data_IF_559019086707
#
_entry.id   IF_559019086707
#
_cell.length_a   1.000
_cell.length_b   1.000
_cell.length_c   1.000
_cell.angle_alpha   90.00
_cell.angle_beta   90.00
_cell.angle_gamma   90.00
#
_symmetry.space_group_name_H-M   'P 1'
#
loop_
_entity.id
_entity.type
_entity.pdbx_description
1 polymer ?
#
# COMPACT_ATOMS: atom_id res chain seq x y z
N UNK A 1 -8.39 15.29 1.92
CA UNK A 1 -8.07 14.06 0.90
C UNK A 1 -9.65 13.31 0.74
N UNK A 2 -9.11 12.54 -0.19
CA UNK A 2 -10.12 11.80 -1.12
C UNK A 2 -10.30 10.04 -1.02
N UNK A 3 -11.24 9.40 -0.87
CA UNK A 3 -13.21 10.00 -1.06
C UNK A 3 -13.75 10.05 -0.49
N UNK A 4 -15.49 10.53 -0.53
CA UNK A 4 -16.42 9.87 0.37
C UNK A 4 -17.18 8.65 -0.77
N UNK A 5 -17.04 7.58 -0.19
CA UNK A 5 -18.32 6.71 -0.78
C UNK A 5 -19.71 6.79 -0.55
N UNK A 6 -20.22 7.67 -1.68
CA UNK A 6 -21.89 7.54 -1.60
C UNK A 6 -22.83 6.07 -1.49
N UNK A 7 -23.27 5.93 -0.69
CA UNK A 7 -24.12 5.01 -0.35
C UNK A 7 -25.67 5.96 -0.85
N UNK A 8 -26.29 6.31 -1.46
CA UNK A 8 -27.63 6.45 -1.65
C UNK A 8 -28.74 5.08 -1.17
N UNK A 9 -29.59 5.87 -0.59
CA UNK A 9 -30.48 5.24 -0.01
C UNK A 9 -31.26 6.20 1.34
N UNK A 10 -32.51 7.23 1.12
CA UNK A 10 -33.11 7.59 1.94
C UNK A 10 -33.00 6.59 3.26
N UNK A 11 -32.30 7.34 4.17
CA UNK A 11 -32.29 8.24 5.78
C UNK A 11 -31.49 8.78 6.58
N UNK A 12 -31.63 9.98 6.87
CA UNK A 12 -30.87 11.17 8.05
C UNK A 12 -29.16 11.17 8.08
N UNK A 13 -28.70 12.01 7.73
CA UNK A 13 -27.43 12.33 7.36
C UNK A 13 -26.96 11.99 9.02
N UNK A 14 -26.81 10.77 9.09
CA UNK A 14 -25.68 10.54 10.49
C UNK A 14 -23.63 10.49 10.20
N UNK A 15 -23.71 11.68 10.25
CA UNK A 15 -22.24 12.27 10.33
C UNK A 15 -21.87 11.31 11.76
N UNK A 16 -21.35 10.51 10.83
CA UNK A 16 -20.79 9.27 12.06
C UNK A 16 -19.79 10.31 12.43
N UNK A 17 -19.18 9.41 14.53
CA UNK A 17 -18.03 10.36 14.87
C UNK A 17 -16.71 10.72 14.34
N UNK A 18 -16.28 11.66 14.09
CA UNK A 18 -14.90 11.85 12.73
C UNK A 18 -14.18 10.63 13.90
N UNK A 19 -13.61 9.64 12.62
CA UNK A 19 -13.52 8.23 13.38
C UNK A 19 -11.65 8.65 13.65
N UNK A 20 -11.47 8.46 14.90
CA UNK A 20 -10.35 8.70 15.18
C UNK A 20 -9.18 7.92 14.62
N UNK A 21 -9.27 8.30 13.04
CA UNK A 21 -7.97 7.34 12.40
C UNK A 21 -6.99 7.94 13.05
N UNK A 22 -5.79 6.71 13.54
CA UNK A 22 -4.36 7.03 14.35
C UNK A 22 -4.04 7.88 13.21
N UNK A 23 -3.07 9.04 14.07
CA UNK A 23 -2.69 10.05 13.16
C UNK A 23 -1.73 9.19 12.31
N UNK A 24 -0.88 8.00 13.08
CA UNK A 24 0.05 7.05 12.54
C UNK A 24 -0.75 6.33 11.62
N UNK A 25 0.81 5.99 10.73
CA UNK A 25 0.29 5.24 9.46
C UNK A 25 -0.12 3.58 10.15
N UNK A 26 -0.55 2.86 9.43
CA UNK A 26 -1.90 1.75 9.75
C UNK A 26 -0.71 0.41 9.30
N UNK A 27 0.47 0.69 8.21
CA UNK A 27 1.85 -0.28 8.20
C UNK A 27 3.03 0.20 9.16
N UNK A 28 3.15 0.84 9.72
CA UNK A 28 4.21 1.03 10.79
C UNK A 28 3.93 1.47 11.82
N UNK A 29 3.31 1.86 12.23
CA UNK A 29 2.23 2.99 13.37
C UNK A 29 3.96 3.59 14.39
N UNK A 30 4.60 4.51 13.21
CA UNK A 30 5.86 4.95 14.02
C UNK A 30 5.33 6.33 13.35
N UNK A 31 5.24 6.65 12.31
CA UNK A 31 5.07 7.94 11.38
C UNK A 31 3.90 7.97 10.91
N UNK A 32 3.26 9.81 10.85
CA UNK A 32 1.99 10.13 10.16
C UNK A 32 1.27 9.39 8.98
N UNK A 33 0.31 9.20 9.13
CA UNK A 33 -0.31 8.63 8.18
C UNK A 33 -0.74 9.54 6.86
N UNK A 34 0.17 9.43 5.45
CA UNK A 34 0.05 9.60 4.07
C UNK A 34 0.41 9.08 2.71
N UNK A 35 -0.32 9.04 2.10
CA UNK A 35 -0.16 8.27 0.71
C UNK A 35 1.01 7.97 0.60
N UNK A 36 2.10 9.33 0.77
CA UNK A 36 3.55 9.07 0.08
C UNK A 36 3.77 8.52 1.59
N UNK A 37 3.53 7.93 2.69
CA UNK A 37 4.68 7.19 3.62
C UNK A 37 4.03 5.41 3.51
N UNK A 38 2.45 5.49 3.22
CA UNK A 38 2.08 4.18 3.27
C UNK A 38 2.54 3.38 2.16
N UNK A 39 2.81 4.42 0.51
CA UNK A 39 3.36 3.93 -0.60
C UNK A 39 4.86 3.67 -0.76
N UNK A 40 5.36 4.45 -0.22
CA UNK A 40 7.01 4.82 -0.63
C UNK A 40 8.01 4.49 0.53
N UNK A 41 7.06 5.68 1.93
CA UNK A 41 8.56 5.63 2.89
C UNK A 41 8.12 4.54 3.75
N UNK A 42 7.28 3.60 4.16
CA UNK A 42 6.95 3.35 5.23
C UNK A 42 7.48 1.26 4.77
N UNK A 43 8.41 0.80 5.67
CA UNK A 43 9.18 -0.29 5.70
C UNK A 43 8.91 -1.55 4.85
N UNK A 44 7.45 -1.40 5.49
CA UNK A 44 6.68 -2.34 5.35
C UNK A 44 6.37 -2.79 3.48
N UNK A 45 6.51 -1.03 3.45
CA UNK A 45 5.77 -0.82 1.80
C UNK A 45 6.83 -1.20 1.19
N UNK A 46 7.72 -0.95 1.38
CA UNK A 46 9.32 -1.01 0.69
C UNK A 46 9.60 -2.63 0.32
N UNK A 47 9.28 -3.19 1.45
CA UNK A 47 9.45 -4.50 1.46
C UNK A 47 8.39 -5.47 0.80
N UNK A 48 7.22 -5.12 0.14
CA UNK A 48 6.38 -5.49 -0.77
C UNK A 48 7.02 -4.78 -2.10
N UNK A 49 7.08 -4.22 -2.28
CA UNK A 49 7.68 -3.39 -3.49
C UNK A 49 9.15 -4.30 -4.12
N UNK A 50 9.68 -4.29 -2.84
CA UNK A 50 10.94 -5.08 -3.36
C UNK A 50 10.26 -6.74 -3.99
N UNK A 51 9.57 -7.02 -3.32
CA UNK A 51 9.09 -8.52 -3.92
C UNK A 51 8.72 -8.48 -4.93
N UNK A 52 7.65 -7.52 -5.30
CA UNK A 52 6.40 -7.34 -6.16
C UNK A 52 7.28 -7.17 -7.68
N UNK A 53 8.53 -6.57 -7.74
CA UNK A 53 9.99 -5.38 -8.26
C UNK A 53 10.37 -6.71 -8.66
N UNK A 54 10.87 -7.74 -7.95
CA UNK A 54 12.23 -8.72 -7.70
C UNK A 54 11.56 -10.36 -8.87
N UNK A 55 10.29 -10.41 -8.45
CA UNK A 55 8.99 -11.42 -9.38
C UNK A 55 9.37 -11.10 -10.50
N UNK A 56 9.32 -10.08 -10.85
CA UNK A 56 9.05 -9.13 -12.67
C UNK A 56 10.80 -8.79 -12.85
N UNK A 57 11.88 -9.02 -12.06
CA UNK A 57 13.16 -8.57 -12.68
C UNK A 57 13.50 -7.33 -12.87
N UNK A 58 12.62 -6.34 -12.12
CA UNK A 58 13.07 -5.00 -12.06
C UNK A 58 13.30 -4.45 -10.68
N UNK A 59 14.10 -5.01 -9.86
CA UNK A 59 14.18 -4.84 -8.96
C UNK A 59 15.83 -3.06 -8.70
N UNK A 60 16.16 -2.91 -9.54
CA UNK A 60 16.65 -1.58 -10.28
C UNK A 60 15.41 -0.46 -10.60
N UNK A 61 14.08 -0.68 -10.32
CA UNK A 61 13.27 0.70 -9.96
C UNK A 61 12.99 0.59 -8.47
N UNK A 62 13.45 0.08 -7.45
CA UNK A 62 12.66 0.09 -5.76
C UNK A 62 13.56 1.64 -5.86
N UNK A 63 12.63 2.44 -4.94
CA UNK A 63 13.19 3.30 -4.52
C UNK A 63 13.80 3.26 -3.01
N UNK A 64 14.79 3.79 -2.77
CA UNK A 64 15.11 3.58 -1.31
C UNK A 64 15.19 4.95 -0.77
N UNK A 65 15.28 5.76 -1.18
CA UNK A 65 15.40 7.29 -0.87
C UNK A 65 14.18 8.47 -1.29
N UNK A 66 13.21 7.98 -2.38
CA UNK A 66 12.15 8.49 -2.44
C UNK A 66 10.95 8.80 -1.39
N UNK A 67 10.89 10.67 -1.50
CA UNK A 67 9.82 10.78 -0.33
C UNK A 67 8.42 10.94 -1.09
N UNK A 68 8.36 11.12 -2.47
CA UNK A 68 6.82 11.43 -3.12
C UNK A 68 6.54 9.67 -3.80
N UNK A 69 5.51 9.84 -3.45
CA UNK A 69 5.02 8.23 -4.64
C UNK A 69 4.59 8.74 -5.72
N UNK A 70 4.75 9.87 -6.48
CA UNK A 70 4.22 10.36 -7.54
C UNK A 70 5.24 10.44 -8.48
N UNK A 71 6.19 11.30 -7.48
CA UNK A 71 7.99 11.17 -8.53
C UNK A 71 8.13 9.92 -8.88
N UNK A 72 8.06 8.70 -7.99
CA UNK A 72 9.04 7.49 -8.32
C UNK A 72 8.01 7.16 -8.92
N UNK A 73 6.92 7.13 -9.04
CA UNK A 73 5.91 6.43 -9.79
C UNK A 73 6.36 6.67 -11.63
N UNK A 74 6.21 8.05 -12.06
CA UNK A 74 6.59 8.56 -13.10
C UNK A 74 8.14 7.83 -13.35
N UNK A 75 9.08 8.14 -13.02
CA UNK A 75 10.52 7.30 -13.48
C UNK A 75 10.15 6.22 -13.55
N UNK A 76 9.78 5.37 -12.87
CA UNK A 76 9.95 3.80 -12.69
C UNK A 76 9.12 3.72 -14.09
N UNK A 77 8.08 4.43 -14.36
CA UNK A 77 7.23 4.04 -15.71
C UNK A 77 8.10 4.60 -17.04
N UNK A 78 9.19 5.04 -16.74
CA UNK A 78 10.46 5.17 -17.62
C UNK A 78 11.29 4.61 -17.85
N UNK A 79 11.44 3.34 -17.22
CA UNK A 79 12.54 2.67 -16.69
C UNK A 79 12.07 1.36 -16.83
N UNK A 80 10.65 1.23 -16.83
CA UNK A 80 9.87 -0.14 -16.94
C UNK A 80 9.07 -0.31 -18.01
N UNK A 81 9.09 -1.70 -18.91
CA UNK A 81 7.40 -1.72 -19.91
C UNK A 81 6.46 -1.05 -19.72
N UNK A 82 5.72 -0.76 -20.46
CA UNK A 82 4.16 -1.09 -19.94
C UNK A 82 3.83 -1.68 -19.92
N UNK A 83 3.93 -3.01 -20.63
CA UNK A 83 3.28 -4.27 -19.92
C UNK A 83 4.05 -5.05 -18.82
N UNK A 84 4.90 -4.92 -18.24
CA UNK A 84 5.54 -5.18 -17.04
C UNK A 84 4.34 -4.50 -15.55
N UNK A 85 4.22 -3.49 -15.85
CA UNK A 85 3.20 -2.83 -14.84
C UNK A 85 2.06 -4.08 -14.57
N UNK A 86 1.15 -4.30 -14.86
CA UNK A 86 0.07 -5.53 -14.34
C UNK A 86 0.87 -6.72 -13.80
N UNK A 87 1.74 -6.92 -14.05
CA UNK A 87 2.65 -8.17 -13.26
C UNK A 87 2.79 -7.55 -12.20
N UNK A 88 3.23 -6.80 -11.93
CA UNK A 88 3.83 -5.75 -10.86
C UNK A 88 2.69 -5.34 -9.69
N UNK A 89 1.46 -5.14 -10.09
CA UNK A 89 0.13 -5.16 -9.41
C UNK A 89 0.09 -6.35 -9.23
N UNK A 90 -0.02 -7.44 -9.84
CA UNK A 90 -0.75 -8.70 -9.75
C UNK A 90 0.13 -9.43 -8.66
N UNK A 91 1.43 -9.11 -8.83
CA UNK A 91 2.54 -9.66 -7.49
C UNK A 91 2.47 -9.01 -6.58
N UNK A 92 2.11 -7.65 -6.33
CA UNK A 92 1.91 -7.03 -5.40
C UNK A 92 0.22 -7.36 -4.57
N UNK A 93 -0.72 -7.51 -5.30
CA UNK A 93 -2.05 -8.42 -4.82
C UNK A 93 -1.72 -9.42 -4.11
N UNK A 94 -0.73 -10.36 -4.96
CA UNK A 94 -0.76 -12.11 -4.24
C UNK A 94 -0.36 -11.89 -3.08
N UNK A 95 1.07 -10.92 -2.75
CA UNK A 95 1.65 -10.67 -1.76
C UNK A 95 1.20 -10.79 -0.76
N UNK A 96 -0.05 -9.54 -0.50
CA UNK A 96 -0.83 -8.69 0.20
C UNK A 96 -1.80 -9.88 0.91
N UNK A 97 -1.82 -10.62 -0.20
CA UNK A 97 -2.65 -11.64 0.25
C UNK A 97 -2.62 -12.90 1.26
N UNK A 98 -1.27 -13.10 0.53
CA UNK A 98 -0.43 -14.13 1.13
C UNK A 98 -0.24 -13.75 2.75
N UNK A 99 -0.17 -12.48 3.06
CA UNK A 99 0.13 -11.46 4.39
C UNK A 99 -1.35 -11.88 5.26
N UNK A 100 -2.42 -11.51 4.39
CA UNK A 100 -3.61 -11.74 4.90
C UNK A 100 -4.13 -13.02 5.72
N UNK A 101 -3.62 -13.98 4.37
CA UNK A 101 -4.00 -15.31 4.65
C UNK A 101 -2.66 -15.97 6.16
N UNK A 102 -1.39 -14.96 5.73
CA UNK A 102 -0.61 -15.63 7.32
C UNK A 102 -1.30 -15.06 8.31
N UNK A 103 -1.85 -13.70 8.37
CA UNK A 103 -2.43 -12.73 9.18
C UNK A 103 -3.65 -13.55 10.44
N UNK A 104 -4.46 -14.45 9.24
CA UNK A 104 -5.36 -15.00 9.36
C UNK A 104 -5.28 -16.38 10.36
N UNK A 105 -3.73 -16.79 9.94
CA UNK A 105 -3.71 -18.47 10.40
C UNK A 105 -2.43 -18.15 11.69
N UNK A 106 -2.35 -16.70 12.08
CA UNK A 106 -1.26 -16.56 13.07
C UNK A 106 -2.18 -16.58 14.38
N UNK A 107 -3.36 -16.25 14.61
CA UNK A 107 -4.01 -16.45 15.52
C UNK A 107 -3.96 -17.84 16.36
N UNK A 108 -3.42 -19.18 15.60
CA UNK A 108 -3.79 -21.01 16.07
C UNK A 108 -2.37 -21.24 16.45
N UNK A 109 -1.36 -20.19 16.73
CA UNK A 109 0.09 -20.33 17.21
C UNK A 109 0.58 -19.36 18.32
N UNK A 110 0.51 -18.66 19.09
CA UNK A 110 0.18 -18.86 20.38
C UNK A 110 0.16 -17.97 21.62
N UNK A 111 0.92 -18.20 22.83
CA UNK A 111 0.80 -19.40 23.79
C UNK A 111 -0.21 -19.56 24.16
#
# INVERSE_FOLDING_TARGET
MIYKIFKTNNFRIQLDPPKTHPDRCVLCDQHDESIDHILVASPKSRQLWWLALSAVGQQRCLQMNESYFYLWLCDSRKKVDKRTWPEVAKAMVAEATLRHLAGTLVPVLGP
#
